data_IF_784458305808
#
_entry.id   IF_784458305808
#
_cell.length_a   1.000
_cell.length_b   1.000
_cell.length_c   1.000
_cell.angle_alpha   90.00
_cell.angle_beta   90.00
_cell.angle_gamma   90.00
#
_symmetry.space_group_name_H-M   'P 1'
#
loop_
_entity.id
_entity.type
_entity.pdbx_description
1 polymer ?
#
# COMPACT_ATOMS: atom_id res chain seq x y z
N UNK A 1 3.09 -109.34 46.47
CA UNK A 1 3.61 -109.53 45.40
C UNK A 1 2.70 -107.90 44.45
N UNK A 2 2.00 -107.82 45.03
CA UNK A 2 0.87 -107.17 44.14
C UNK A 2 1.11 -106.00 44.96
N UNK A 3 1.22 -105.55 45.98
CA UNK A 3 0.85 -103.98 46.45
C UNK A 3 2.57 -102.87 46.21
N UNK A 4 3.36 -103.99 45.74
CA UNK A 4 4.82 -103.13 45.54
C UNK A 4 4.52 -102.55 44.07
N UNK A 5 3.64 -103.14 43.15
CA UNK A 5 3.16 -102.62 41.80
C UNK A 5 2.16 -101.65 41.24
N UNK A 6 1.29 -101.44 42.65
CA UNK A 6 0.20 -100.15 42.46
C UNK A 6 1.04 -99.06 43.15
N UNK A 7 2.15 -99.07 44.41
CA UNK A 7 2.89 -97.91 44.48
C UNK A 7 3.81 -97.27 43.51
N UNK A 8 4.18 -98.11 42.76
CA UNK A 8 5.09 -97.94 41.48
C UNK A 8 4.10 -97.26 40.28
N UNK A 9 2.92 -97.56 40.16
CA UNK A 9 2.34 -97.09 39.13
C UNK A 9 2.10 -95.85 39.61
N UNK A 10 1.35 -96.03 41.04
CA UNK A 10 0.54 -94.31 41.17
C UNK A 10 1.97 -92.86 41.61
N UNK A 11 3.07 -92.95 41.71
CA UNK A 11 4.32 -92.81 41.81
C UNK A 11 4.22 -91.93 40.39
N UNK A 12 4.42 -92.87 38.79
CA UNK A 12 4.88 -92.89 37.97
C UNK A 12 3.85 -91.67 37.58
N UNK A 13 2.50 -92.06 37.70
CA UNK A 13 1.19 -91.14 36.94
C UNK A 13 1.24 -90.07 37.55
N UNK A 14 1.78 -89.74 38.78
CA UNK A 14 1.63 -88.42 40.01
C UNK A 14 3.12 -87.61 39.41
N UNK A 15 4.14 -88.20 39.33
CA UNK A 15 4.75 -87.04 38.43
C UNK A 15 4.84 -87.06 37.36
N UNK A 16 4.47 -87.84 36.52
CA UNK A 16 3.99 -87.72 34.94
C UNK A 16 3.06 -85.88 34.86
N UNK A 17 2.19 -86.34 35.93
CA UNK A 17 0.98 -85.04 35.95
C UNK A 17 1.39 -83.56 36.50
N UNK A 18 2.61 -84.24 37.49
CA UNK A 18 3.62 -82.82 37.78
C UNK A 18 4.39 -82.34 36.82
N UNK A 19 5.13 -82.62 36.20
CA UNK A 19 5.95 -82.65 35.19
C UNK A 19 4.82 -82.01 33.60
N UNK A 20 3.86 -82.71 33.28
CA UNK A 20 2.68 -81.51 32.42
C UNK A 20 2.79 -80.78 33.07
N UNK A 21 2.06 -80.75 34.27
CA UNK A 21 1.42 -79.21 35.14
C UNK A 21 3.33 -78.03 34.92
N UNK A 22 4.13 -78.57 34.91
CA UNK A 22 5.27 -77.86 34.93
C UNK A 22 5.47 -76.98 34.01
N UNK A 23 5.87 -78.00 32.71
CA UNK A 23 5.63 -77.87 31.53
C UNK A 23 4.19 -77.07 30.71
N UNK A 24 3.18 -76.99 31.41
CA UNK A 24 2.33 -76.40 30.93
C UNK A 24 2.39 -74.81 31.12
N UNK A 25 2.71 -74.44 32.41
CA UNK A 25 2.75 -73.52 33.14
C UNK A 25 4.09 -72.78 33.09
N UNK A 26 5.28 -73.19 32.01
CA UNK A 26 6.32 -72.43 31.83
C UNK A 26 6.58 -72.08 30.49
N UNK A 27 5.83 -72.86 29.22
CA UNK A 27 4.58 -72.68 28.01
C UNK A 27 3.87 -71.55 28.11
N UNK A 28 3.34 -71.35 29.45
CA UNK A 28 2.28 -70.14 29.41
C UNK A 28 3.42 -69.20 30.00
N UNK A 29 4.38 -69.32 30.55
CA UNK A 29 5.00 -68.09 31.18
C UNK A 29 5.27 -67.73 29.73
N UNK A 30 6.18 -68.87 28.98
CA UNK A 30 6.95 -68.04 27.72
C UNK A 30 6.11 -67.26 26.82
N UNK A 31 4.81 -68.01 26.46
CA UNK A 31 3.71 -66.87 25.73
C UNK A 31 3.39 -65.65 26.29
N UNK A 32 3.19 -65.87 27.40
CA UNK A 32 2.98 -64.53 28.28
C UNK A 32 4.40 -63.27 28.04
N UNK A 33 5.81 -63.91 28.33
CA UNK A 33 6.43 -63.28 28.06
C UNK A 33 6.92 -62.83 26.33
N UNK A 34 6.42 -63.59 25.61
CA UNK A 34 6.46 -63.69 24.18
C UNK A 34 5.17 -62.10 23.39
N UNK A 35 4.41 -61.98 24.07
CA UNK A 35 3.32 -61.27 24.14
C UNK A 35 3.77 -59.85 25.07
N UNK A 36 4.28 -59.47 26.16
CA UNK A 36 4.66 -58.21 26.71
C UNK A 36 5.85 -57.74 25.42
N UNK A 37 7.04 -58.90 25.27
CA UNK A 37 8.09 -58.54 24.43
C UNK A 37 7.54 -57.65 22.62
N UNK A 38 6.22 -58.88 22.22
CA UNK A 38 5.47 -57.97 20.68
C UNK A 38 4.76 -56.34 21.57
N UNK A 39 4.22 -56.32 22.44
CA UNK A 39 3.79 -55.16 23.07
C UNK A 39 4.47 -53.99 23.28
N UNK A 40 5.78 -54.21 23.92
CA UNK A 40 7.12 -53.36 23.85
C UNK A 40 7.53 -52.95 22.23
N UNK A 41 7.71 -53.30 22.02
CA UNK A 41 8.06 -53.55 20.50
C UNK A 41 7.03 -52.39 19.56
N UNK A 42 6.20 -52.83 20.02
CA UNK A 42 5.21 -52.48 19.08
C UNK A 42 4.52 -50.90 19.55
N UNK A 43 4.90 -50.02 20.94
CA UNK A 43 4.68 -49.42 21.77
C UNK A 43 6.25 -48.56 21.11
N UNK A 44 7.15 -49.44 21.24
CA UNK A 44 9.00 -48.51 20.97
C UNK A 44 8.69 -47.66 19.27
N UNK A 45 7.93 -49.01 18.26
CA UNK A 45 7.56 -48.32 17.08
C UNK A 45 6.55 -47.15 16.61
N UNK A 46 6.11 -47.62 17.81
CA UNK A 46 4.51 -46.34 17.35
C UNK A 46 5.24 -45.19 18.05
N UNK A 47 5.69 -45.15 19.25
CA UNK A 47 6.55 -44.07 19.63
C UNK A 47 7.52 -43.04 18.51
N UNK A 48 8.49 -44.04 17.92
CA UNK A 48 9.38 -43.71 17.34
C UNK A 48 8.68 -42.73 15.72
N UNK A 49 7.98 -43.67 15.49
CA UNK A 49 6.84 -43.22 14.42
C UNK A 49 6.29 -41.54 14.32
N UNK A 50 5.67 -41.74 15.48
CA UNK A 50 5.68 -40.42 15.98
C UNK A 50 6.09 -39.45 16.65
N UNK A 51 7.68 -39.70 16.67
CA UNK A 51 8.68 -38.85 17.10
C UNK A 51 8.98 -38.38 15.39
N UNK A 52 9.21 -39.54 14.62
CA UNK A 52 9.47 -38.74 13.21
C UNK A 52 8.52 -38.20 12.91
N UNK A 53 7.77 -38.47 12.48
CA UNK A 53 6.20 -37.66 12.23
C UNK A 53 6.21 -36.30 12.76
N UNK A 54 6.57 -35.98 13.70
CA UNK A 54 6.58 -34.79 14.61
C UNK A 54 7.81 -33.89 13.92
N UNK A 55 8.84 -34.61 13.65
CA UNK A 55 10.05 -34.13 13.36
C UNK A 55 10.13 -33.59 12.21
N UNK A 56 9.36 -34.54 10.92
CA UNK A 56 9.31 -34.17 9.51
C UNK A 56 8.18 -33.26 9.61
N UNK A 57 7.28 -33.08 10.64
CA UNK A 57 6.29 -31.73 10.21
C UNK A 57 6.98 -30.65 10.57
N UNK A 58 7.76 -30.51 11.68
CA UNK A 58 8.52 -29.17 12.17
C UNK A 58 9.13 -28.86 11.48
N UNK A 59 10.43 -29.77 10.33
CA UNK A 59 10.95 -29.61 9.13
C UNK A 59 10.32 -28.61 8.27
N UNK A 60 9.01 -29.11 7.65
CA UNK A 60 8.34 -29.15 6.95
C UNK A 60 7.63 -27.54 6.66
N UNK A 61 7.04 -27.15 8.62
CA UNK A 61 6.75 -26.19 8.62
C UNK A 61 8.04 -24.80 9.02
N UNK A 62 9.21 -25.32 9.15
CA UNK A 62 10.23 -24.34 8.97
C UNK A 62 10.53 -24.18 8.01
N UNK A 63 10.50 -24.77 6.82
CA UNK A 63 10.67 -24.70 4.75
C UNK A 63 9.52 -23.64 4.53
N UNK A 64 8.67 -23.76 5.15
CA UNK A 64 7.13 -23.03 4.35
C UNK A 64 7.36 -21.97 5.31
N UNK A 65 7.79 -21.65 6.40
CA UNK A 65 7.86 -20.11 6.93
C UNK A 65 9.37 -19.81 6.34
N UNK A 66 10.14 -20.29 5.90
CA UNK A 66 11.31 -19.70 5.31
C UNK A 66 10.73 -19.16 4.08
N UNK A 67 10.47 -19.68 2.97
CA UNK A 67 9.57 -19.15 1.61
C UNK A 67 8.77 -17.98 1.85
N UNK A 68 8.18 -18.73 2.93
CA UNK A 68 6.56 -17.17 2.78
C UNK A 68 7.24 -15.94 3.57
N UNK A 69 8.36 -15.99 4.52
CA UNK A 69 8.88 -14.95 4.46
C UNK A 69 9.88 -14.18 3.73
N UNK A 70 10.84 -15.20 3.24
CA UNK A 70 11.29 -14.38 1.84
C UNK A 70 10.55 -13.96 0.72
N UNK A 71 9.53 -14.51 0.28
CA UNK A 71 9.11 -14.23 -0.70
C UNK A 71 8.17 -12.32 -0.17
N UNK A 72 7.44 -12.54 1.15
CA UNK A 72 7.44 -11.17 1.43
C UNK A 72 8.22 -10.26 1.39
N UNK A 73 9.61 -10.55 2.17
CA UNK A 73 10.45 -9.87 2.17
C UNK A 73 10.80 -8.98 0.62
N UNK A 74 10.93 -10.17 -0.48
CA UNK A 74 10.92 -9.61 -1.47
C UNK A 74 9.81 -8.52 -2.26
N UNK A 75 8.93 -8.55 -1.92
CA UNK A 75 7.77 -8.13 -2.18
C UNK A 75 7.87 -6.57 -2.10
N UNK A 76 7.59 -5.65 -2.74
CA UNK A 76 7.44 -3.84 -2.61
C UNK A 76 6.25 -3.57 -1.53
N UNK A 77 6.07 -4.20 -0.92
CA UNK A 77 5.08 -3.49 0.40
C UNK A 77 4.60 -4.64 1.49
N UNK A 78 5.73 -5.43 1.56
CA UNK A 78 5.21 -6.42 2.50
C UNK A 78 4.03 -6.94 2.97
N UNK A 79 2.77 -6.88 1.78
CA UNK A 79 1.83 -7.22 2.00
C UNK A 79 1.33 -8.96 2.71
N UNK A 80 0.48 -9.23 3.56
CA UNK A 80 0.26 -10.86 3.99
C UNK A 80 -1.45 -10.57 4.40
N UNK A 81 -1.92 -11.71 3.77
CA UNK A 81 -3.32 -11.81 4.36
C UNK A 81 -3.66 -12.80 5.62
N UNK A 82 -4.76 -12.47 6.79
CA UNK A 82 -4.28 -13.27 7.15
C UNK A 82 -5.14 -14.69 7.48
N UNK A 83 -4.60 -15.94 7.26
CA UNK A 83 -5.53 -17.03 7.25
C UNK A 83 -6.28 -17.94 8.53
N UNK A 84 -6.63 -17.23 9.07
CA UNK A 84 -7.52 -17.49 9.99
C UNK A 84 -8.17 -16.18 11.25
N UNK A 85 -8.90 -16.41 11.55
CA UNK A 85 -9.11 -15.18 12.88
C UNK A 85 -7.82 -15.04 14.14
N UNK A 86 -7.09 -13.99 13.70
CA UNK A 86 -5.54 -14.07 14.36
C UNK A 86 -5.94 -12.95 15.65
N UNK A 87 -4.89 -13.30 16.67
CA UNK A 87 -4.62 -12.34 17.72
C UNK A 87 -3.49 -11.38 17.21
N UNK A 88 -3.74 -9.72 17.69
CA UNK A 88 -2.81 -8.76 18.18
C UNK A 88 -2.01 -8.26 19.53
N UNK A 89 -0.66 -8.54 19.07
CA UNK A 89 0.07 -8.68 20.36
C UNK A 89 0.67 -7.46 20.32
N UNK A 90 1.31 -6.96 21.87
CA UNK A 90 1.74 -5.87 21.54
C UNK A 90 3.85 -6.40 22.05
N UNK A 91 4.48 -5.31 21.83
CA UNK A 91 5.82 -5.91 22.08
C UNK A 91 6.28 -7.02 23.16
N UNK A 92 5.38 -6.97 24.13
CA UNK A 92 5.60 -8.04 25.30
C UNK A 92 4.84 -9.31 25.62
N UNK A 93 4.45 -9.36 23.87
CA UNK A 93 3.21 -10.73 23.56
C UNK A 93 2.34 -10.72 24.30
N UNK A 94 2.07 -9.60 24.64
CA UNK A 94 0.48 -9.23 25.43
C UNK A 94 -0.90 -9.66 24.18
N UNK A 95 -2.02 -10.06 24.73
CA UNK A 95 -2.61 -9.85 22.81
C UNK A 95 -3.32 -8.61 23.78
N UNK A 96 -3.58 -7.40 22.51
CA UNK A 96 -4.29 -6.30 22.47
C UNK A 96 -5.33 -6.20 21.53
N UNK A 97 -5.45 -7.48 20.78
CA UNK A 97 -6.96 -6.92 19.77
C UNK A 97 -6.77 -8.10 18.89
N UNK A 98 -7.72 -8.11 18.13
CA UNK A 98 -7.48 -9.98 17.43
C UNK A 98 -8.46 -8.81 15.82
N UNK A 99 -8.09 -9.52 14.60
CA UNK A 99 -8.46 -9.79 13.51
C UNK A 99 -8.85 -10.70 12.80
N UNK A 100 -10.11 -10.55 11.74
CA UNK A 100 -10.61 -11.50 11.30
C UNK A 100 -10.05 -12.25 10.31
N UNK A 101 -10.16 -13.45 9.59
CA UNK A 101 -9.70 -14.23 8.59
C UNK A 101 -9.88 -13.29 7.28
N UNK A 102 -9.07 -13.65 6.43
CA UNK A 102 -9.03 -12.60 5.27
C UNK A 102 -8.35 -11.21 5.34
N UNK A 103 -7.97 -10.66 6.67
CA UNK A 103 -7.53 -9.38 6.76
C UNK A 103 -6.53 -8.77 6.12
N UNK A 104 -6.29 -7.92 5.20
CA UNK A 104 -4.91 -7.56 4.58
C UNK A 104 -3.97 -6.74 5.42
N UNK A 105 -2.92 -6.95 6.04
CA UNK A 105 -2.14 -6.30 6.73
C UNK A 105 -0.85 -5.77 5.63
N UNK A 106 -0.01 -4.63 6.30
CA UNK A 106 1.23 -4.57 6.07
C UNK A 106 2.65 -5.06 7.38
N UNK A 107 3.56 -5.90 6.82
CA UNK A 107 4.40 -5.78 7.44
C UNK A 107 5.06 -4.87 8.05
N UNK A 108 6.02 -4.40 8.53
CA UNK A 108 7.18 -3.50 8.89
C UNK A 108 8.35 -4.27 8.14
N UNK A 109 9.59 -4.63 8.86
CA UNK A 109 10.46 -4.85 8.56
C UNK A 109 10.91 -6.73 8.72
N UNK A 110 11.42 -7.41 7.86
CA UNK A 110 10.97 -8.91 7.94
C UNK A 110 12.96 -8.59 8.17
N UNK A 111 13.38 -9.33 9.34
CA UNK A 111 15.16 -9.89 9.71
C UNK A 111 15.11 -10.46 9.18
N UNK A 112 16.71 -10.93 8.39
CA UNK A 112 16.92 -12.00 7.59
C UNK A 112 17.13 -13.33 8.59
N UNK A 113 16.84 -13.00 9.61
CA UNK A 113 17.41 -14.64 10.04
C UNK A 113 15.84 -15.33 10.38
N UNK A 114 14.81 -14.54 10.52
CA UNK A 114 13.65 -15.67 10.08
C UNK A 114 13.28 -16.04 11.75
N UNK A 115 13.89 -15.97 12.75
CA UNK A 115 13.49 -16.63 13.67
C UNK A 115 12.42 -16.21 14.93
N UNK A 116 12.36 -14.90 14.20
CA UNK A 116 11.00 -14.86 14.89
C UNK A 116 9.77 -15.12 15.09
N UNK A 117 8.76 -15.36 16.22
CA UNK A 117 7.38 -15.86 15.99
C UNK A 117 6.63 -14.59 15.55
N UNK A 118 6.87 -13.65 16.01
CA UNK A 118 5.73 -11.99 15.88
C UNK A 118 6.30 -11.10 15.00
N UNK A 119 5.57 -10.57 13.95
CA UNK A 119 6.08 -9.90 13.24
C UNK A 119 5.18 -8.74 13.41
N UNK A 120 5.99 -7.37 13.39
CA UNK A 120 5.74 -5.83 13.39
C UNK A 120 4.76 -5.71 12.36
N UNK A 121 3.58 -5.01 12.64
CA UNK A 121 3.07 -4.09 11.87
C UNK A 121 3.45 -2.93 11.43
N UNK A 122 3.04 -2.36 10.40
CA UNK A 122 3.69 -0.92 9.82
C UNK A 122 2.74 0.12 10.52
N UNK A 123 3.48 1.48 10.63
CA UNK A 123 3.12 2.25 11.73
C UNK A 123 2.42 2.35 12.78
N UNK A 124 2.49 1.04 13.20
CA UNK A 124 1.99 0.79 14.86
C UNK A 124 3.14 -0.29 15.66
N UNK A 125 2.60 -0.46 16.95
CA UNK A 125 3.80 -1.27 17.79
C UNK A 125 2.52 -2.61 18.37
N UNK A 126 2.27 -2.67 17.34
CA UNK A 126 1.03 -3.74 17.28
C UNK A 126 2.15 -5.73 16.24
N UNK A 127 1.79 -6.81 16.52
CA UNK A 127 2.67 -7.74 16.16
C UNK A 127 1.71 -8.80 15.98
N UNK A 128 2.04 -9.53 14.61
CA UNK A 128 1.01 -10.84 14.35
C UNK A 128 2.15 -11.73 14.24
N UNK A 129 1.42 -12.91 14.69
CA UNK A 129 2.28 -14.22 14.83
C UNK A 129 2.36 -15.17 12.66
N UNK A 130 3.04 -15.12 12.74
CA UNK A 130 3.72 -15.52 11.61
C UNK A 130 2.64 -17.35 10.99
N UNK A 131 2.45 -17.58 11.93
CA UNK A 131 1.58 -18.66 11.76
C UNK A 131 -0.02 -18.34 11.13
N UNK A 132 -0.21 -17.07 11.25
CA UNK A 132 -1.83 -16.86 11.22
C UNK A 132 -1.35 -15.75 9.97
N UNK A 133 -0.40 -15.64 9.35
CA UNK A 133 -0.36 -14.96 7.82
C UNK A 133 -0.38 -15.91 6.46
N UNK A 134 -0.32 -15.36 5.41
CA UNK A 134 -0.18 -16.28 4.27
C UNK A 134 0.23 -15.16 3.52
N UNK A 135 0.81 -15.26 2.37
CA UNK A 135 1.38 -14.11 1.26
C UNK A 135 0.07 -14.00 0.51
N UNK A 136 0.11 -12.61 0.06
CA UNK A 136 -0.97 -12.25 -0.35
C UNK A 136 -0.88 -12.18 -1.72
N UNK A 137 -1.96 -13.11 -3.01
CA UNK A 137 -1.93 -13.28 -3.97
C UNK A 137 -2.51 -11.50 -4.68
N UNK A 138 -2.93 -11.35 -4.00
CA UNK A 138 -3.83 -9.63 -4.82
C UNK A 138 -2.45 -9.10 -4.97
N UNK A 139 -3.08 -8.34 -6.32
CA UNK A 139 -1.68 -7.06 -6.84
C UNK A 139 -2.83 -6.22 -6.06
N UNK A 140 -2.04 -5.40 -4.43
CA UNK A 140 -2.84 -4.09 -3.75
C UNK A 140 -3.09 -3.09 -5.01
N UNK A 141 -3.64 -2.61 -4.42
CA UNK A 141 -3.83 -1.03 -5.16
C UNK A 141 -2.56 -0.61 -4.69
N UNK A 142 -1.66 0.18 -5.13
CA UNK A 142 -0.16 0.67 -4.55
C UNK A 142 -0.95 1.76 -3.57
N UNK A 143 -1.02 1.66 -2.04
CA UNK A 143 -1.54 2.10 -0.96
C UNK A 143 -0.92 3.21 -0.81
N UNK A 144 -1.17 4.19 -1.35
CA UNK A 144 -0.25 5.74 -1.91
C UNK A 144 -0.37 6.26 0.09
N UNK A 145 -0.91 6.39 0.40
CA UNK A 145 -0.40 6.55 2.39
C UNK A 145 0.69 6.10 3.22
N UNK A 146 0.97 4.90 2.46
CA UNK A 146 2.21 3.98 2.52
C UNK A 146 3.36 5.05 2.78
N UNK A 147 3.52 6.10 1.38
CA UNK A 147 4.44 7.10 1.33
C UNK A 147 4.38 8.34 2.27
N UNK A 148 3.20 8.17 2.96
CA UNK A 148 3.32 9.94 3.99
C UNK A 148 3.82 9.48 5.20
N UNK A 149 4.85 10.76 5.74
CA UNK A 149 5.71 11.23 7.17
C UNK A 149 4.20 11.05 8.24
N UNK A 150 4.37 10.35 9.10
CA UNK A 150 3.38 10.49 9.91
C UNK A 150 3.52 11.72 10.81
N UNK A 151 2.73 12.52 11.16
CA UNK A 151 2.70 14.02 12.08
C UNK A 151 3.75 13.53 13.20
N UNK A 152 4.19 14.62 13.67
CA UNK A 152 4.84 14.84 14.84
C UNK A 152 3.59 14.51 16.39
N UNK A 153 2.64 13.75 16.27
CA UNK A 153 1.40 13.30 17.06
C UNK A 153 1.18 11.76 16.63
N UNK A 154 0.31 11.35 18.03
CA UNK A 154 0.14 10.16 17.69
C UNK A 154 -1.27 9.84 18.61
N UNK A 155 -2.23 8.66 17.99
CA UNK A 155 -3.43 8.83 18.86
C UNK A 155 -3.02 7.68 20.04
N UNK A 156 -3.78 8.12 20.87
CA UNK A 156 -3.77 7.29 22.21
C UNK A 156 -5.13 6.19 22.52
N UNK A 157 -4.48 5.38 21.80
CA UNK A 157 -6.21 4.37 22.28
C UNK A 157 -6.58 3.95 23.67
N UNK A 158 -7.61 4.15 23.46
CA UNK A 158 -8.03 3.40 25.31
C UNK A 158 -9.30 2.33 24.78
N UNK A 159 -9.41 1.34 26.19
CA UNK A 159 -10.23 0.12 25.87
C UNK A 159 -11.54 0.36 25.00
N UNK A 160 -12.27 1.11 24.54
CA UNK A 160 -13.36 1.27 23.66
C UNK A 160 -12.69 2.41 22.54
N UNK A 161 -12.13 2.21 21.93
CA UNK A 161 -11.49 3.40 20.74
C UNK A 161 -11.86 2.39 19.81
N UNK A 162 -12.53 3.19 19.05
CA UNK A 162 -12.91 2.54 17.83
C UNK A 162 -12.33 3.11 16.27
N UNK A 163 -12.32 2.49 15.57
CA UNK A 163 -11.52 3.04 14.29
C UNK A 163 -12.35 2.44 13.17
N UNK A 164 -12.45 3.79 12.37
CA UNK A 164 -13.88 3.72 11.51
C UNK A 164 -13.31 3.59 9.73
N UNK A 165 -14.32 3.05 9.32
CA UNK A 165 -14.54 3.34 7.51
C UNK A 165 -15.25 3.41 7.18
N UNK A 166 -15.67 4.58 6.52
CA UNK A 166 -16.98 4.85 5.74
C UNK A 166 -18.48 5.26 7.49
N UNK A 167 -17.82 5.64 8.27
CA UNK A 167 -18.43 5.87 9.68
C UNK A 167 -19.05 4.29 10.10
N UNK A 168 -18.82 3.55 9.54
CA UNK A 168 -19.04 2.03 10.21
C UNK A 168 -18.00 1.68 11.08
N UNK A 169 -18.19 1.20 12.20
CA UNK A 169 -16.83 0.23 13.42
C UNK A 169 -16.45 -0.65 12.49
N UNK A 170 -15.28 -0.70 12.36
CA UNK A 170 -13.89 -1.98 11.63
C UNK A 170 -13.68 -2.61 12.99
N UNK A 171 -13.21 -1.79 13.81
CA UNK A 171 -12.30 -2.51 15.00
C UNK A 171 -12.39 -2.02 16.25
N UNK A 172 -12.50 -2.45 17.24
CA UNK A 172 -12.62 -2.14 18.64
C UNK A 172 -11.33 -2.25 19.53
N UNK A 173 -10.53 -1.09 19.83
CA UNK A 173 -9.48 -1.32 20.57
C UNK A 173 -9.31 -1.79 22.17
N UNK A 174 -8.92 -2.58 22.39
CA UNK A 174 -9.07 -2.94 24.19
C UNK A 174 -7.47 -2.92 25.03
N UNK A 175 -7.13 -2.12 24.22
CA UNK A 175 -5.86 -2.14 25.17
C UNK A 175 -4.99 -0.28 24.74
N UNK A 176 -4.44 0.24 25.60
CA UNK A 176 -3.75 1.51 25.29
C UNK A 176 -2.65 0.98 24.32
N UNK A 177 -2.79 1.40 22.82
CA UNK A 177 -1.95 1.37 21.66
C UNK A 177 -1.33 2.93 21.58
N UNK A 178 -0.43 3.06 21.15
CA UNK A 178 0.04 4.28 20.26
C UNK A 178 -0.51 4.29 18.87
N UNK A 179 -0.98 4.74 18.14
CA UNK A 179 -1.25 5.10 16.48
C UNK A 179 -0.77 6.80 15.72
N UNK A 180 0.42 6.09 14.91
CA UNK A 180 0.94 7.51 13.98
C UNK A 180 -0.50 8.10 13.39
N UNK A 181 -0.27 9.27 13.44
CA UNK A 181 -1.49 9.97 12.50
C UNK A 181 -0.71 10.24 11.51
N UNK A 182 -1.67 9.59 10.18
CA UNK A 182 -1.24 9.99 8.63
C UNK A 182 -1.93 11.37 8.13
N UNK A 183 -2.96 11.40 8.20
CA UNK A 183 -4.00 12.38 8.05
C UNK A 183 -4.74 13.21 9.04
N UNK A 184 -4.02 14.50 9.13
CA UNK A 184 -4.98 15.20 9.79
C UNK A 184 -6.12 15.99 9.25
N UNK A 185 -7.42 15.28 9.13
CA UNK A 185 -8.75 16.32 8.22
C UNK A 185 -9.03 17.18 9.51
N UNK A 186 -10.04 17.31 8.90
CA UNK A 186 -10.76 18.77 10.04
C UNK A 186 -11.49 17.96 11.07
N UNK A 187 -12.16 17.14 11.00
CA UNK A 187 -12.97 16.45 12.41
C UNK A 187 -12.29 14.96 12.93
N UNK A 188 -11.17 14.38 11.74
CA UNK A 188 -10.79 12.85 12.03
C UNK A 188 -9.55 12.92 11.26
N UNK A 189 -8.77 12.12 12.34
CA UNK A 189 -7.63 11.50 12.23
C UNK A 189 -7.28 10.24 11.98
N UNK A 190 -6.56 9.96 10.48
CA UNK A 190 -6.40 8.82 10.02
C UNK A 190 -5.18 7.86 10.16
N UNK A 191 -4.97 6.94 10.74
CA UNK A 191 -4.17 5.88 10.95
C UNK A 191 -3.75 4.93 10.15
N UNK A 192 -3.09 4.33 10.01
CA UNK A 192 -2.86 2.85 8.91
C UNK A 192 -2.65 1.81 10.32
N UNK A 193 -3.78 1.19 9.61
CA UNK A 193 -4.08 -0.33 10.72
C UNK A 193 -4.56 -1.35 9.58
N UNK A 194 -3.89 -2.75 9.95
CA UNK A 194 -4.91 -3.73 9.02
C UNK A 194 -4.44 -2.97 7.23
N UNK A 195 -3.67 -2.85 7.02
CA UNK A 195 -3.48 -2.22 5.42
C UNK A 195 -4.71 -1.80 5.02
N UNK A 196 -5.05 -0.86 5.89
CA UNK A 196 -6.22 0.07 5.81
C UNK A 196 -6.30 1.47 6.05
N UNK A 197 -7.06 2.42 6.01
CA UNK A 197 -6.54 3.86 6.42
C UNK A 197 -8.04 3.97 7.12
N UNK A 198 -7.98 4.11 8.12
CA UNK A 198 -8.97 4.25 8.82
C UNK A 198 -8.83 5.26 10.01
N UNK A 199 -9.73 6.13 10.54
CA UNK A 199 -10.15 7.20 11.20
C UNK A 199 -10.62 6.96 12.44
N UNK A 200 -10.08 7.76 13.47
CA UNK A 200 -11.10 8.13 14.18
C UNK A 200 -11.55 9.43 14.80
N UNK A 201 -12.35 9.63 15.53
CA UNK A 201 -12.72 11.43 15.28
C UNK A 201 -12.45 11.71 16.31
N UNK A 202 -11.89 12.98 16.21
CA UNK A 202 -10.86 14.05 16.98
C UNK A 202 -11.57 14.22 18.66
N UNK A 203 -13.10 14.24 18.49
CA UNK A 203 -13.51 14.56 20.02
C UNK A 203 -13.68 13.24 21.08
N UNK A 204 -13.60 12.09 20.46
CA UNK A 204 -13.40 10.70 21.25
C UNK A 204 -11.77 10.02 21.02
N UNK A 205 -10.78 11.00 21.01
CA UNK A 205 -9.42 10.23 20.67
C UNK A 205 -8.45 11.63 21.76
N UNK A 206 -7.89 10.61 22.27
CA UNK A 206 -6.51 11.48 23.25
C UNK A 206 -5.10 11.57 22.26
N UNK A 207 -4.75 12.74 22.31
CA UNK A 207 -3.47 12.56 21.40
C UNK A 207 -1.88 13.36 22.22
N UNK A 208 -1.27 12.19 21.89
CA UNK A 208 0.39 12.80 22.43
C UNK A 208 0.70 13.51 21.17
N UNK A 209 1.64 14.55 21.52
CA UNK A 209 2.77 15.24 20.81
C UNK A 209 4.03 14.25 21.00
N UNK A 210 4.55 14.62 19.99
CA UNK A 210 5.92 13.87 19.93
C UNK A 210 6.97 15.22 19.65
N UNK A 211 8.27 14.95 20.34
CA UNK A 211 9.36 15.67 20.29
C UNK A 211 10.58 15.63 19.07
N UNK A 212 9.73 14.94 17.90
CA UNK A 212 10.92 14.35 16.67
C UNK A 212 10.66 15.37 15.69
N UNK A 213 11.63 16.33 15.94
CA UNK A 213 11.70 16.97 14.51
C UNK A 213 11.75 16.05 13.11
N UNK A 214 10.92 15.89 12.03
CA UNK A 214 11.58 14.53 10.88
C UNK A 214 11.93 15.38 9.78
N UNK A 215 12.88 15.15 9.70
CA UNK A 215 13.84 16.28 8.47
C UNK A 215 13.53 15.43 7.02
N UNK A 216 12.59 14.42 7.12
CA UNK A 216 12.44 13.57 5.96
C UNK A 216 10.90 14.38 5.26
N UNK A 217 10.37 15.50 5.98
CA UNK A 217 9.00 15.51 5.79
C UNK A 217 9.32 17.23 4.53
N UNK A 218 8.45 16.95 3.80
CA UNK A 218 8.51 17.94 2.97
C UNK A 218 7.88 19.30 3.35
N UNK A 219 9.06 20.89 2.83
CA UNK A 219 8.29 21.72 3.74
C UNK A 219 8.08 22.70 2.41
N UNK A 220 8.14 22.14 1.13
CA UNK A 220 7.90 22.78 -0.24
C UNK A 220 8.00 21.59 -1.48
N UNK A 221 7.56 21.70 -2.16
CA UNK A 221 7.61 20.79 -4.17
C UNK A 221 7.49 21.06 -5.13
N UNK A 222 8.32 20.86 -5.93
CA UNK A 222 8.16 21.18 -7.68
C UNK A 222 6.69 20.65 -8.04
N UNK A 223 5.98 21.41 -8.90
CA UNK A 223 4.82 21.16 -10.02
C UNK A 223 5.13 21.32 -11.06
N UNK A 224 5.42 20.17 -11.93
CA UNK A 224 6.26 19.94 -13.27
C UNK A 224 5.75 20.61 -14.23
N UNK A 225 5.29 21.44 -15.60
CA UNK A 225 4.46 21.07 -16.27
C UNK A 225 5.08 21.00 -17.78
N UNK A 226 4.94 19.96 -18.06
CA UNK A 226 4.88 19.67 -19.36
C UNK A 226 3.64 19.92 -20.80
N UNK A 227 3.97 19.54 -21.91
CA UNK A 227 2.94 19.89 -22.40
C UNK A 227 3.10 18.12 -23.96
N UNK A 228 3.71 18.26 -24.70
CA UNK A 228 3.90 17.48 -26.03
C UNK A 228 5.15 16.54 -26.00
N UNK A 229 4.91 15.32 -25.93
CA UNK A 229 5.83 14.39 -25.88
C UNK A 229 5.90 13.19 -27.61
N UNK A 230 6.82 13.87 -28.20
CA UNK A 230 6.68 13.64 -29.68
C UNK A 230 8.11 12.63 -29.71
N UNK A 231 7.99 11.56 -31.25
CA UNK A 231 9.40 10.75 -31.76
C UNK A 231 8.85 11.77 -32.77
N UNK A 232 10.68 12.63 -33.14
CA UNK A 232 11.54 13.01 -34.02
C UNK A 232 11.52 11.68 -35.31
N UNK A 233 11.36 10.80 -35.09
CA UNK A 233 12.00 9.59 -36.93
C UNK A 233 10.17 9.21 -37.33
N UNK A 234 9.24 9.98 -35.89
CA UNK A 234 8.25 10.05 -36.72
C UNK A 234 7.17 11.06 -37.39
N UNK A 235 8.60 12.34 -37.42
CA UNK A 235 8.13 13.22 -38.43
C UNK A 235 7.17 14.39 -37.32
N UNK A 236 6.59 14.11 -35.99
CA UNK A 236 5.82 14.50 -35.10
C UNK A 236 6.50 15.80 -34.61
N UNK A 237 7.73 16.12 -34.79
CA UNK A 237 8.02 17.42 -34.56
C UNK A 237 7.87 18.94 -35.50
N UNK A 238 7.48 18.43 -37.14
CA UNK A 238 6.66 19.34 -37.32
C UNK A 238 5.53 19.99 -37.19
N UNK A 239 4.79 19.05 -36.54
CA UNK A 239 3.28 18.98 -36.11
C UNK A 239 3.21 19.91 -34.54
N UNK A 240 4.83 20.03 -34.08
CA UNK A 240 4.24 20.36 -32.71
C UNK A 240 4.85 21.87 -32.69
N UNK A 241 3.82 22.52 -32.24
CA UNK A 241 4.49 24.34 -31.97
C UNK A 241 3.37 24.74 -30.52
N UNK A 242 3.46 25.50 -29.67
CA UNK A 242 5.06 26.32 -30.07
C UNK A 242 6.24 24.88 -29.75
N UNK A 243 7.22 24.91 -30.75
CA UNK A 243 8.53 24.07 -30.35
C UNK A 243 9.05 23.66 -29.03
N UNK A 244 9.28 25.19 -28.13
CA UNK A 244 9.74 25.07 -27.25
C UNK A 244 9.30 24.39 -26.54
N UNK A 245 7.99 23.99 -26.20
CA UNK A 245 7.34 22.86 -25.42
C UNK A 245 7.19 21.33 -25.43
N UNK A 246 7.75 21.06 -26.71
CA UNK A 246 8.00 19.72 -27.89
C UNK A 246 9.09 18.72 -27.61
N UNK A 247 8.95 18.13 -26.05
CA UNK A 247 10.43 17.14 -26.10
C UNK A 247 9.95 16.24 -26.39
N UNK A 248 11.27 15.68 -26.56
CA UNK A 248 11.32 14.14 -27.15
C UNK A 248 10.86 13.34 -26.39
N UNK A 249 10.66 11.90 -26.95
CA UNK A 249 10.36 10.44 -25.89
C UNK A 249 11.42 10.41 -24.83
N UNK A 250 12.58 9.84 -25.89
CA UNK A 250 13.97 10.30 -24.92
C UNK A 250 14.49 11.26 -24.15
N UNK A 251 14.09 12.28 -24.19
CA UNK A 251 13.97 13.64 -23.50
C UNK A 251 13.30 13.24 -21.87
N UNK A 252 12.22 13.35 -22.12
CA UNK A 252 10.81 13.07 -21.28
C UNK A 252 10.96 11.33 -20.76
N UNK A 253 11.62 10.57 -21.30
CA UNK A 253 12.08 9.28 -20.31
C UNK A 253 13.44 9.65 -19.66
N UNK A 254 14.59 10.58 -19.73
CA UNK A 254 15.85 10.92 -19.58
C UNK A 254 14.83 11.49 -17.82
N UNK A 255 13.97 11.98 -18.34
CA UNK A 255 13.71 13.01 -16.64
C UNK A 255 12.17 12.19 -15.26
N UNK A 256 12.06 11.49 -16.54
CA UNK A 256 11.31 10.19 -15.79
C UNK A 256 12.37 9.22 -14.99
N UNK A 257 13.20 8.47 -15.80
CA UNK A 257 14.06 8.03 -14.88
C UNK A 257 14.68 8.28 -14.00
N UNK A 258 15.16 9.76 -14.05
CA UNK A 258 16.00 10.33 -12.63
C UNK A 258 14.96 10.41 -11.47
N UNK A 259 13.85 11.19 -11.79
CA UNK A 259 13.16 10.75 -10.53
C UNK A 259 12.42 9.35 -9.80
N UNK A 260 12.59 8.40 -10.92
CA UNK A 260 12.46 7.07 -10.16
C UNK A 260 13.90 6.90 -9.47
N UNK A 261 14.74 7.16 -10.15
CA UNK A 261 16.42 6.20 -9.62
C UNK A 261 16.92 7.11 -8.34
N UNK A 262 16.42 8.43 -8.52
CA UNK A 262 16.78 9.13 -7.28
C UNK A 262 15.67 8.94 -6.01
N UNK A 263 14.69 7.61 -5.64
CA UNK A 263 14.21 7.95 -5.28
C UNK A 263 12.92 8.96 -5.08
N UNK A 264 12.32 9.69 -5.87
CA UNK A 264 10.83 10.63 -5.25
C UNK A 264 10.14 9.76 -5.76
N UNK A 265 9.05 10.89 -4.54
CA UNK A 265 8.11 10.45 -4.66
C UNK A 265 6.63 11.11 -5.29
N UNK A 266 6.44 10.80 -6.85
CA UNK A 266 5.07 11.02 -7.99
C UNK A 266 3.99 11.14 -7.46
N UNK A 267 3.38 12.77 -6.72
CA UNK A 267 2.21 12.50 -5.99
C UNK A 267 1.26 13.33 -7.24
N UNK A 268 -0.16 12.64 -6.59
CA UNK A 268 -1.44 13.21 -7.52
C UNK A 268 -1.70 14.19 -6.97
N UNK A 269 -3.18 15.43 -7.98
CA UNK A 269 -3.47 16.33 -7.39
C UNK A 269 -3.96 16.20 -6.16
N UNK A 270 -4.90 15.28 -5.04
CA UNK A 270 -5.30 14.84 -4.49
C UNK A 270 -4.27 15.33 -3.50
N UNK A 271 -3.20 14.33 -3.59
CA UNK A 271 -1.80 14.49 -2.35
C UNK A 271 -0.97 16.13 -2.10
N UNK A 272 -1.46 16.59 -3.47
CA UNK A 272 -1.09 18.11 -3.29
C UNK A 272 -1.78 18.85 -2.94
N UNK A 273 -3.32 18.57 -2.81
CA UNK A 273 -4.73 19.54 -2.60
C UNK A 273 -4.53 19.18 -0.81
N UNK A 274 -4.15 18.06 -0.40
CA UNK A 274 -3.83 17.92 1.32
C UNK A 274 -2.70 17.81 1.27
N UNK A 275 -1.35 18.33 0.59
CA UNK A 275 -0.65 19.00 1.50
C UNK A 275 -0.63 20.31 1.52
N UNK A 276 -0.94 21.15 0.62
CA UNK A 276 -1.19 22.36 0.59
C UNK A 276 -2.29 22.96 2.13
N UNK A 277 -3.23 21.88 1.79
CA UNK A 277 -4.02 22.17 3.29
C UNK A 277 -3.66 22.01 4.30
N UNK A 278 -2.37 21.30 4.34
CA UNK A 278 -1.95 20.80 6.23
C UNK A 278 -2.32 19.57 6.42
N UNK A 279 -2.37 18.68 5.88
CA UNK A 279 -3.50 17.52 5.72
C UNK A 279 -2.39 16.52 6.11
N UNK A 280 -1.85 16.45 5.26
CA UNK A 280 -0.64 15.00 5.33
C UNK A 280 0.80 15.90 5.27
N UNK A 281 2.02 14.92 6.15
CA UNK A 281 3.28 15.25 5.17
C UNK A 281 3.79 14.17 4.16
N UNK A 282 4.53 14.68 3.09
CA UNK A 282 5.18 14.31 1.99
C UNK A 282 6.35 14.04 2.48
N UNK A 283 7.25 12.89 2.20
CA UNK A 283 8.71 12.48 2.14
C UNK A 283 9.08 14.39 1.38
N UNK A 284 10.84 14.20 1.69
CA UNK A 284 11.26 15.79 1.63
C UNK A 284 11.51 15.67 -0.54
N UNK A 285 11.48 14.35 -1.20
CA UNK A 285 12.14 14.37 -2.41
C UNK A 285 10.51 13.96 -2.83
N UNK A 286 9.57 14.55 -2.72
CA UNK A 286 8.08 14.30 -3.83
C UNK A 286 8.24 15.63 -4.74
N UNK A 287 7.82 14.90 -5.93
CA UNK A 287 7.49 15.88 -6.91
C UNK A 287 5.99 15.90 -7.38
N UNK A 288 5.67 16.70 -8.09
CA UNK A 288 4.23 16.48 -9.06
C UNK A 288 4.16 16.93 -10.90
N UNK A 289 3.79 15.79 -11.12
CA UNK A 289 4.17 16.13 -12.74
C UNK A 289 3.36 16.13 -13.87
N UNK A 290 2.95 17.25 -14.53
CA UNK A 290 1.63 17.55 -14.50
C UNK A 290 1.84 17.53 -16.53
N UNK A 291 1.14 17.56 -17.10
CA UNK A 291 0.89 17.54 -18.79
C UNK A 291 -0.24 18.25 -19.13
N UNK A 292 -0.26 19.07 -20.24
CA UNK A 292 -1.48 19.71 -20.17
C UNK A 292 -2.05 19.49 -21.90
N UNK A 293 -3.10 20.13 -22.30
CA UNK A 293 -3.92 19.75 -23.59
C UNK A 293 -4.28 18.27 -23.79
N UNK A 294 -3.21 17.53 -24.33
CA UNK A 294 -3.77 16.28 -24.45
C UNK A 294 -3.29 15.66 -26.01
N UNK A 295 -2.86 16.30 -26.63
CA UNK A 295 -2.25 16.16 -27.82
C UNK A 295 -0.70 15.21 -27.64
N UNK A 296 -0.25 14.30 -28.37
CA UNK A 296 0.93 13.62 -28.26
C UNK A 296 1.05 13.15 -26.80
N UNK A 297 0.24 12.26 -26.04
CA UNK A 297 0.45 12.32 -24.52
C UNK A 297 0.61 10.52 -24.36
N UNK A 298 0.38 10.35 -25.39
CA UNK A 298 0.45 8.36 -25.42
C UNK A 298 1.52 8.00 -24.97
N UNK A 299 2.67 8.63 -25.46
CA UNK A 299 4.31 8.22 -25.29
C UNK A 299 4.39 8.61 -23.80
N UNK A 300 4.26 9.52 -23.09
CA UNK A 300 4.26 10.10 -22.19
C UNK A 300 3.61 8.76 -21.06
N UNK A 301 2.25 8.68 -21.40
CA UNK A 301 1.32 7.53 -20.87
C UNK A 301 2.06 6.04 -20.46
N UNK A 302 3.04 6.07 -21.61
CA UNK A 302 3.54 4.79 -21.48
C UNK A 302 4.75 4.53 -20.68
N UNK A 303 5.43 5.96 -20.87
CA UNK A 303 6.98 6.60 -20.04
C UNK A 303 6.48 6.20 -18.38
N UNK A 304 5.30 6.61 -17.90
CA UNK A 304 4.96 6.82 -17.10
C UNK A 304 4.79 5.67 -16.44
N UNK A 305 3.58 4.81 -16.81
CA UNK A 305 3.38 3.56 -16.42
C UNK A 305 4.52 2.37 -16.36
N UNK A 306 5.63 2.40 -17.31
CA UNK A 306 6.81 1.89 -17.43
C UNK A 306 7.64 1.76 -16.19
N UNK A 307 7.87 3.40 -15.89
CA UNK A 307 8.66 3.23 -14.72
C UNK A 307 7.58 3.75 -13.41
N UNK A 308 6.18 3.52 -13.43
CA UNK A 308 5.50 3.24 -12.36
C UNK A 308 5.48 4.49 -11.50
N UNK A 309 5.80 6.16 -12.26
CA UNK A 309 6.12 7.44 -12.15
C UNK A 309 4.11 7.95 -12.47
N UNK A 310 3.86 8.55 -11.30
CA UNK A 310 2.58 9.03 -11.26
C UNK A 310 2.75 10.67 -12.32
N UNK A 311 1.62 10.65 -13.04
CA UNK A 311 1.45 11.83 -13.76
C UNK A 311 0.27 11.94 -13.95
N UNK A 312 -0.08 13.50 -13.96
CA UNK A 312 -1.16 14.38 -14.41
C UNK A 312 -1.55 14.76 -15.20
N UNK A 313 -2.54 14.49 -16.28
CA UNK A 313 -2.88 15.35 -17.16
C UNK A 313 -4.13 15.90 -17.20
N UNK A 314 -4.22 17.52 -16.98
CA UNK A 314 -5.15 18.36 -17.84
C UNK A 314 -5.97 18.55 -19.19
N UNK A 315 -6.82 17.87 -19.02
CA UNK A 315 -7.04 17.60 -20.68
C UNK A 315 -8.25 17.97 -21.19
N UNK A 316 -7.86 19.01 -22.32
CA UNK A 316 -9.28 19.79 -22.97
C UNK A 316 -9.97 18.26 -23.76
N UNK A 317 -11.29 18.86 -23.32
CA UNK A 317 -12.34 18.09 -22.60
C UNK A 317 -13.25 17.45 -24.07
N UNK A 318 -12.99 18.00 -24.78
CA UNK A 318 -13.71 17.70 -26.39
C UNK A 318 -12.65 16.82 -26.82
N UNK A 319 -11.58 16.63 -26.67
CA UNK A 319 -10.55 15.76 -27.66
C UNK A 319 -10.67 14.35 -27.88
N UNK A 320 -10.95 13.54 -26.35
CA UNK A 320 -11.10 12.23 -26.75
C UNK A 320 -12.41 11.82 -25.06
N UNK A 321 -12.76 10.25 -25.11
CA UNK A 321 -13.39 9.95 -23.53
C UNK A 321 -11.63 10.22 -22.42
N UNK A 322 -12.16 10.41 -21.44
CA UNK A 322 -10.92 10.25 -20.11
C UNK A 322 -10.35 8.74 -20.60
N UNK A 323 -11.36 7.86 -21.07
CA UNK A 323 -10.37 6.16 -20.89
C UNK A 323 -9.57 6.15 -21.89
N UNK A 324 -9.58 6.77 -22.72
CA UNK A 324 -8.40 6.68 -23.89
C UNK A 324 -7.09 7.61 -23.37
N UNK A 325 -6.56 8.28 -22.06
CA UNK A 325 -5.87 8.49 -21.51
C UNK A 325 -6.09 8.37 -20.09
N UNK A 326 -6.27 7.92 -18.87
CA UNK A 326 -6.29 7.38 -17.45
C UNK A 326 -5.17 6.46 -17.75
N UNK A 327 -4.49 5.96 -16.70
CA UNK A 327 -4.28 4.78 -16.95
C UNK A 327 -3.30 5.01 -14.83
N UNK A 328 -2.79 3.06 -14.77
CA UNK A 328 -2.58 3.31 -13.07
C UNK A 328 -1.71 4.31 -12.65
N UNK A 329 -0.60 5.18 -13.38
CA UNK A 329 0.07 6.35 -13.38
C UNK A 329 0.00 7.24 -14.16
N UNK A 330 -1.41 7.63 -14.71
CA UNK A 330 -2.01 8.82 -15.15
C UNK A 330 -3.39 8.91 -14.99
N UNK A 331 -3.18 9.99 -13.96
CA UNK A 331 -4.90 10.73 -13.82
C UNK A 331 -5.27 12.06 -14.85
N UNK A 332 -6.52 12.01 -14.68
CA UNK A 332 -7.11 13.12 -15.91
C UNK A 332 -7.90 14.03 -14.96
N UNK A 333 -7.82 15.29 -15.49
CA UNK A 333 -8.30 16.63 -14.69
C UNK A 333 -8.48 17.37 -15.90
N UNK A 334 -9.43 19.19 -15.67
CA UNK A 334 -9.68 19.51 -16.59
C UNK A 334 -8.65 20.77 -17.00
N UNK A 335 -8.78 20.76 -18.71
CA UNK A 335 -7.89 21.89 -19.15
C UNK A 335 -8.81 22.60 -19.81
N UNK A 336 -10.27 22.75 -19.19
CA UNK A 336 -11.61 23.40 -20.42
C UNK A 336 -12.10 22.14 -20.92
N UNK A 337 -13.62 22.40 -21.16
CA UNK A 337 -14.21 21.74 -22.04
C UNK A 337 -13.90 22.07 -23.91
N UNK A 338 -13.70 23.17 -23.90
CA UNK A 338 -13.56 23.80 -25.12
C UNK A 338 -13.37 25.26 -24.95
N UNK A 339 -13.27 25.82 -23.91
CA UNK A 339 -12.70 27.25 -23.73
C UNK A 339 -11.25 27.72 -23.77
N UNK A 340 -10.24 26.80 -23.88
CA UNK A 340 -9.18 26.28 -24.17
C UNK A 340 -8.30 28.27 -24.90
N UNK A 341 -8.46 28.19 -26.38
CA UNK A 341 -8.53 29.65 -26.35
C UNK A 341 -9.78 30.29 -27.24
N UNK A 342 -9.28 31.69 -28.01
CA UNK A 342 -10.37 32.20 -28.54
C UNK A 342 -10.02 33.02 -29.38
N UNK A 343 -10.23 33.10 -30.38
CA UNK A 343 -9.97 34.68 -31.02
C UNK A 343 -10.58 35.71 -30.85
N UNK A 344 -9.39 37.04 -31.13
CA UNK A 344 -9.46 38.85 -30.74
C UNK A 344 -10.18 38.62 -29.32
N UNK A 345 -9.43 37.72 -28.22
CA UNK A 345 -9.42 38.35 -26.79
C UNK A 345 -8.43 39.20 -26.50
N UNK A 346 -8.76 40.37 -26.25
CA UNK A 346 -7.82 41.43 -25.89
C UNK A 346 -7.25 41.83 -24.60
N UNK A 347 -7.78 40.96 -23.66
CA UNK A 347 -7.01 40.99 -22.54
C UNK A 347 -5.84 39.46 -22.35
N UNK A 348 -5.85 38.49 -23.21
CA UNK A 348 -5.22 37.64 -23.00
C UNK A 348 -5.31 36.51 -24.53
N UNK A 349 -4.85 35.32 -24.18
CA UNK A 349 -5.03 33.94 -24.65
C UNK A 349 -6.17 33.49 -24.68
N UNK A 350 -6.27 33.19 -22.93
CA UNK A 350 -7.53 31.97 -22.75
C UNK A 350 -8.63 32.76 -22.81
N UNK A 351 -9.65 32.28 -23.06
CA UNK A 351 -10.75 32.31 -22.96
C UNK A 351 -11.25 32.69 -22.12
N UNK A 352 -11.06 31.81 -21.46
CA UNK A 352 -11.54 32.73 -19.63
C UNK A 352 -11.28 33.79 -18.93
N UNK A 353 -10.82 34.75 -19.90
CA UNK A 353 -10.32 36.32 -19.59
C UNK A 353 -11.31 37.25 -20.51
N UNK A 354 -11.98 36.06 -21.46
CA UNK A 354 -13.15 37.03 -22.70
C UNK A 354 -14.06 36.71 -22.03
N UNK A 355 -15.19 35.47 -21.81
CA UNK A 355 -16.12 35.18 -21.83
C UNK A 355 -17.41 35.56 -20.38
N UNK A 356 -17.79 35.97 -20.30
CA UNK A 356 -18.70 35.96 -18.80
C UNK A 356 -19.04 34.85 -18.15
N UNK A 357 -19.45 35.00 -16.92
CA UNK A 357 -19.08 34.06 -15.96
C UNK A 357 -20.04 32.88 -16.83
N UNK A 358 -20.71 33.29 -16.95
CA UNK A 358 -21.84 32.30 -16.90
C UNK A 358 -21.79 30.71 -17.74
N UNK A 359 -21.03 31.58 -19.32
CA UNK A 359 -20.72 30.57 -20.33
C UNK A 359 -19.73 30.04 -19.74
N UNK A 360 -18.15 30.45 -19.00
CA UNK A 360 -17.50 29.94 -18.58
C UNK A 360 -17.79 28.50 -17.65
N UNK A 361 -18.81 29.00 -16.80
CA UNK A 361 -19.25 28.05 -15.73
C UNK A 361 -19.73 26.82 -16.15
N UNK A 362 -20.55 27.00 -17.61
CA UNK A 362 -21.33 26.14 -18.77
C UNK A 362 -20.21 24.97 -19.06
N UNK A 363 -19.28 25.33 -19.62
CA UNK A 363 -18.32 24.80 -20.10
C UNK A 363 -17.43 24.15 -19.13
N UNK A 364 -16.79 24.79 -17.86
CA UNK A 364 -16.15 23.91 -16.48
C UNK A 364 -17.59 23.09 -16.03
N UNK A 365 -18.54 23.20 -16.23
CA UNK A 365 -19.76 21.97 -15.71
C UNK A 365 -19.20 20.83 -16.80
N UNK A 366 -19.25 20.93 -17.59
CA UNK A 366 -19.85 20.08 -19.26
C UNK A 366 -17.99 19.37 -19.21
N UNK A 367 -16.63 19.75 -18.86
CA UNK A 367 -15.84 19.41 -18.79
C UNK A 367 -15.38 18.35 -17.34
N UNK A 368 -15.79 19.07 -16.32
CA UNK A 368 -16.37 18.32 -14.52
C UNK A 368 -16.64 17.03 -15.13
N UNK A 369 -18.06 16.58 -15.82
CA UNK A 369 -19.18 15.51 -16.06
C UNK A 369 -18.20 14.50 -16.99
N UNK A 370 -17.76 15.37 -18.11
CA UNK A 370 -16.87 14.45 -19.09
C UNK A 370 -15.55 13.55 -18.14
N UNK A 371 -15.34 14.15 -17.29
CA UNK A 371 -13.82 13.50 -16.56
C UNK A 371 -14.02 13.17 -15.20
N UNK A 372 -14.77 12.27 -15.40
CA UNK A 372 -15.38 11.55 -13.96
C UNK A 372 -15.42 12.49 -12.40
N UNK A 373 -16.08 13.74 -13.00
CA UNK A 373 -16.44 15.49 -11.79
C UNK A 373 -15.11 15.26 -11.22
N UNK A 374 -14.37 15.65 -11.86
CA UNK A 374 -12.93 16.22 -11.26
C UNK A 374 -12.92 16.84 -10.77
N UNK A 375 -12.19 17.35 -9.67
CA UNK A 375 -12.55 18.86 -9.17
C UNK A 375 -11.31 19.71 -9.61
N UNK A 376 -9.84 18.85 -10.34
CA UNK A 376 -9.03 20.16 -10.37
C UNK A 376 -8.83 20.65 -11.65
N UNK A 377 -8.26 21.58 -11.93
CA UNK A 377 -8.17 22.17 -13.52
C UNK A 377 -7.09 23.03 -13.23
N UNK A 378 -6.44 23.17 -14.53
CA UNK A 378 -5.34 24.36 -14.61
C UNK A 378 -5.61 25.03 -15.82
N UNK A 379 -5.14 25.95 -15.88
CA UNK A 379 -5.62 27.39 -16.26
C UNK A 379 -5.08 27.16 -17.91
N UNK A 380 -5.69 27.46 -18.95
CA UNK A 380 -5.02 28.00 -20.35
C UNK A 380 -3.86 29.07 -20.47
N UNK A 381 -3.24 28.51 -21.21
CA UNK A 381 -1.91 29.75 -21.21
C UNK A 381 -1.25 30.34 -19.80
N UNK A 382 -1.87 29.82 -18.97
CA UNK A 382 -1.37 30.05 -17.14
C UNK A 382 -2.13 31.40 -16.98
N UNK A 383 -3.10 32.06 -17.87
CA UNK A 383 -3.87 33.50 -17.40
C UNK A 383 -5.21 32.81 -16.92
N UNK A 384 -5.55 33.86 -15.91
CA UNK A 384 -6.69 33.77 -15.24
C UNK A 384 -7.15 35.15 -14.57
N UNK A 385 -8.28 35.73 -14.27
CA UNK A 385 -8.71 36.83 -13.99
C UNK A 385 -9.79 36.24 -12.25
N UNK A 386 -10.13 36.87 -11.66
CA UNK A 386 -11.37 36.94 -10.55
C UNK A 386 -12.29 36.31 -11.12
N UNK A 387 -12.57 36.89 -12.08
CA UNK A 387 -14.30 36.21 -13.41
C UNK A 387 -14.19 34.55 -13.13
N UNK A 388 -12.72 34.09 -13.82
CA UNK A 388 -12.89 33.05 -13.91
C UNK A 388 -12.72 32.09 -13.18
N UNK A 389 -11.94 32.62 -11.57
CA UNK A 389 -11.80 31.96 -9.98
C UNK A 389 -13.01 31.70 -9.80
N UNK A 390 -13.69 32.68 -9.57
CA UNK A 390 -15.46 32.93 -9.19
C UNK A 390 -16.36 31.65 -10.36
N UNK A 391 -15.91 31.81 -11.28
CA UNK A 391 -16.55 30.20 -12.08
C UNK A 391 -16.07 29.15 -11.72
N UNK A 392 -14.37 28.68 -11.96
CA UNK A 392 -14.12 27.71 -11.21
C UNK A 392 -14.73 26.93 -9.52
N UNK A 393 -14.98 28.26 -9.29
CA UNK A 393 -15.94 27.95 -7.38
C UNK A 393 -17.27 27.37 -7.77
N UNK A 394 -17.87 28.07 -8.42
CA UNK A 394 -19.14 27.89 -8.64
C UNK A 394 -19.35 26.67 -9.97
N UNK A 395 -18.31 26.02 -10.50
CA UNK A 395 -18.43 24.72 -11.45
C UNK A 395 -18.17 23.93 -10.02
N UNK A 396 -18.00 24.29 -8.74
CA UNK A 396 -17.39 23.07 -8.22
C UNK A 396 -15.61 22.19 -8.27
N UNK A 397 -15.19 23.18 -9.21
CA UNK A 397 -13.48 22.90 -8.77
C UNK A 397 -13.00 23.50 -6.82
N UNK A 398 -11.84 22.71 -6.83
CA UNK A 398 -11.45 22.65 -5.61
C UNK A 398 -9.74 23.37 -5.58
N UNK A 399 -9.27 23.19 -6.50
CA UNK A 399 -7.69 23.51 -6.91
C UNK A 399 -7.62 24.11 -8.34
N UNK A 400 -6.91 25.03 -8.81
CA UNK A 400 -6.41 25.44 -9.77
C UNK A 400 -4.90 25.96 -10.46
N UNK A 401 -4.26 25.14 -11.22
CA UNK A 401 -2.82 25.18 -11.39
C UNK A 401 -2.40 26.39 -12.42
N UNK A 402 -1.47 27.32 -12.35
CA UNK A 402 -0.97 28.45 -12.82
C UNK A 402 0.45 28.01 -13.69
N UNK A 403 0.88 29.21 -14.43
CA UNK A 403 2.80 29.20 -13.90
C UNK A 403 3.13 29.79 -12.76
N UNK A 404 4.71 30.51 -12.91
CA UNK A 404 5.25 31.02 -11.80
C UNK A 404 6.73 30.71 -11.49
N UNK A 405 6.89 29.36 -11.95
CA UNK A 405 8.32 29.17 -11.54
C UNK A 405 8.40 29.10 -10.20
N UNK A 406 7.90 28.90 -9.18
CA UNK A 406 7.74 28.79 -7.80
C UNK A 406 7.48 27.51 -7.24
N UNK A 407 8.07 26.91 -5.69
CA UNK A 407 7.77 25.73 -5.42
C UNK A 407 6.31 26.13 -4.78
N UNK A 408 5.70 25.00 -4.12
CA UNK A 408 4.62 25.02 -3.26
C UNK A 408 4.45 24.72 -2.33
N UNK A 409 4.41 25.67 -1.13
CA UNK A 409 3.96 25.12 -0.09
C UNK A 409 2.58 25.51 0.87
N UNK A 410 2.92 25.19 1.52
CA UNK A 410 0.82 24.59 2.84
C UNK A 410 0.81 26.11 2.92
N UNK A 411 -0.56 26.14 3.07
CA UNK A 411 -1.26 27.21 3.07
C UNK A 411 -1.42 28.24 1.99
N UNK A 412 -1.27 28.24 0.49
CA UNK A 412 -0.79 28.59 -0.86
C UNK A 412 -2.48 28.86 -0.84
N UNK A 413 -2.82 30.02 -1.83
CA UNK A 413 -4.26 29.95 -2.54
C UNK A 413 -4.52 28.78 -3.49
N UNK A 414 -5.44 27.94 -3.36
CA UNK A 414 -5.65 26.50 -4.36
C UNK A 414 -5.77 27.52 -5.24
N UNK A 415 -6.08 28.19 -5.78
CA UNK A 415 -6.44 28.69 -7.29
C UNK A 415 -5.36 29.47 -8.00
N UNK A 416 -4.55 29.51 -7.32
CA UNK A 416 -3.11 29.49 -8.15
C UNK A 416 -2.06 29.46 -7.32
N UNK A 417 -2.15 27.67 -7.47
CA UNK A 417 -1.15 26.96 -7.54
C UNK A 417 0.25 27.20 -8.84
N UNK A 418 1.13 27.49 -8.50
CA UNK A 418 2.35 27.86 -9.37
C UNK A 418 2.91 26.62 -9.77
N UNK A 419 3.71 26.42 -11.29
CA UNK A 419 4.15 25.40 -11.76
C UNK A 419 5.26 25.74 -12.38
N UNK A 420 6.52 24.86 -12.57
CA UNK A 420 7.71 25.14 -13.38
C UNK A 420 7.30 24.84 -14.76
N UNK A 421 7.46 25.79 -15.52
CA UNK A 421 7.67 25.13 -16.89
C UNK A 421 8.67 24.34 -17.61
N UNK A 422 8.47 22.96 -17.82
CA UNK A 422 9.56 22.67 -19.02
C UNK A 422 9.90 22.70 -20.04
N UNK A 423 10.69 23.33 -20.25
CA UNK A 423 11.14 23.46 -21.73
C UNK A 423 12.01 22.53 -22.53
N UNK A 424 11.93 22.10 -24.11
CA UNK A 424 12.82 21.21 -24.39
C UNK A 424 14.43 21.52 -24.56
N UNK A 425 14.83 22.47 -23.59
CA UNK A 425 15.88 22.69 -23.72
C UNK A 425 16.52 22.66 -21.85
N UNK A 426 15.54 22.12 -21.46
CA UNK A 426 15.37 21.32 -19.78
C UNK A 426 16.85 20.10 -19.79
N UNK A 427 17.61 20.10 -19.39
CA UNK A 427 18.23 19.33 -19.36
C UNK A 427 18.09 18.27 -18.09
N UNK A 428 18.66 16.80 -17.86
CA UNK A 428 17.85 16.31 -16.51
C UNK A 428 18.67 16.94 -15.44
N UNK A 429 20.30 17.80 -14.89
CA UNK A 429 20.86 18.32 -14.65
C UNK A 429 19.88 19.48 -13.73
N UNK A 430 19.50 20.36 -14.90
CA UNK A 430 18.48 21.49 -14.69
C UNK A 430 17.19 20.93 -14.15
N UNK A 431 16.68 19.64 -14.23
CA UNK A 431 15.53 19.29 -13.97
C UNK A 431 15.81 19.13 -11.69
N UNK A 432 16.96 18.60 -11.96
CA UNK A 432 17.30 17.76 -11.03
C UNK A 432 17.39 19.39 -9.76
N UNK A 433 17.88 20.22 -10.50
CA UNK A 433 17.97 21.49 -9.17
C UNK A 433 16.60 21.98 -9.25
N UNK A 434 15.65 21.66 -9.88
CA UNK A 434 13.97 22.23 -9.94
C UNK A 434 13.55 21.45 -8.48
N UNK A 435 13.47 20.12 -8.13
CA UNK A 435 13.26 19.39 -7.81
C UNK A 435 13.57 18.71 -6.24
N UNK A 436 15.20 19.20 -6.10
CA UNK A 436 15.31 19.30 -4.64
C UNK A 436 15.51 20.60 -4.41
#
# INVERSE_FOLDING_TARGET
>A
MQEKINKTKKNTKSNKHNAEKKYNKTKKIKKGLLALVIIIVVLIGSVTTIFIYKQNNNKINEDKKYILLKNIKNSYNKFVITNKNSKLYDKNENIIGEVTKGTYLVLDDIPDNYDKEYFKLKYSDMYIKYTDIAESEEKQEDNRYDNYIPFNKSIITNKDTKLYIDDNTYYTIDKQIELPILINDTDKYYVSFDNKLLYVRKDSSEVVEKNNSNEEVATSLAVLNYHFVINKEAGEDKLCEPSSICHTDTQFESHIKYIKDNGFYSITMKELEMFIDDKINLPKKSVSITIDDGWFVARAKNILNSYQVMGTLFLIGYLAPVSDYASPYLEVHSHTWNLHNVSNCKEGRSALLCYDKSKIVEDLKKSRESLNNSTYFCYPFYEYNDNAINALKEAGFTMALTGGNKRVTRNINKFKVPRYVIYNTTTTDRLAKIIT
#
